data_IF_011472175398
#
_entry.id   IF_011472175398
#
_cell.length_a   1.000
_cell.length_b   1.000
_cell.length_c   1.000
_cell.angle_alpha   90.00
_cell.angle_beta   90.00
_cell.angle_gamma   90.00
#
_symmetry.space_group_name_H-M   'P 1'
#
loop_
_entity.id
_entity.type
_entity.pdbx_description
1 polymer ?
#
# COMPACT_ATOMS: atom_id res chain seq x y z
N UNK A 1 18.10 37.86 -38.61
CA UNK A 1 18.83 37.90 -38.37
C UNK A 1 18.75 38.35 -36.57
N UNK A 2 19.19 37.70 -35.82
CA UNK A 2 19.15 37.84 -34.19
C UNK A 2 19.05 36.63 -33.81
N UNK A 3 20.48 36.37 -33.03
CA UNK A 3 20.33 35.42 -32.01
C UNK A 3 19.80 35.85 -31.04
N UNK A 4 19.12 34.93 -30.20
CA UNK A 4 18.25 35.59 -28.90
C UNK A 4 18.96 34.40 -28.17
N UNK A 5 19.80 34.84 -27.28
CA UNK A 5 20.86 33.91 -26.38
C UNK A 5 19.84 32.97 -25.09
N UNK A 6 19.89 31.53 -25.31
CA UNK A 6 19.77 31.00 -24.52
C UNK A 6 20.19 30.96 -23.00
N UNK A 7 20.31 31.78 -22.18
CA UNK A 7 20.54 31.88 -20.78
C UNK A 7 20.04 30.39 -19.83
N UNK A 8 20.82 29.44 -20.10
CA UNK A 8 20.97 28.52 -19.29
C UNK A 8 21.20 28.96 -17.79
N UNK A 9 19.85 29.19 -16.83
CA UNK A 9 20.20 29.23 -15.64
C UNK A 9 20.55 28.02 -14.90
N UNK A 10 22.03 27.84 -14.73
CA UNK A 10 22.35 27.09 -13.14
C UNK A 10 21.62 27.20 -11.95
N UNK A 11 21.13 25.92 -12.26
CA UNK A 11 20.43 25.37 -10.60
C UNK A 11 21.75 25.00 -9.86
N UNK A 12 21.93 25.75 -8.80
CA UNK A 12 22.52 25.68 -7.65
C UNK A 12 22.20 24.21 -7.22
N UNK A 13 23.03 23.62 -7.38
CA UNK A 13 23.50 22.29 -6.88
C UNK A 13 23.16 22.38 -4.92
N UNK A 14 22.35 22.39 -4.61
CA UNK A 14 22.42 22.14 -3.37
C UNK A 14 22.86 20.77 -2.87
N UNK A 15 24.41 21.07 -2.53
CA UNK A 15 25.45 19.89 -2.03
C UNK A 15 25.14 20.14 -0.84
N UNK A 16 24.45 18.65 -0.67
CA UNK A 16 23.95 17.92 0.62
C UNK A 16 25.85 17.69 1.25
N UNK A 17 25.86 18.51 2.11
CA UNK A 17 27.27 17.62 2.63
C UNK A 17 27.42 17.09 3.28
N UNK A 18 27.78 15.54 2.31
CA UNK A 18 28.00 14.15 3.16
C UNK A 18 29.62 14.70 3.89
N UNK A 19 29.32 14.66 4.69
CA UNK A 19 30.50 14.40 5.92
C UNK A 19 31.61 13.47 5.13
N UNK A 20 32.18 13.53 4.68
CA UNK A 20 33.12 12.54 4.72
C UNK A 20 33.14 10.96 5.39
N UNK A 21 32.85 9.96 4.41
CA UNK A 21 32.84 8.61 5.91
C UNK A 21 33.50 8.53 6.68
N UNK A 22 33.67 8.45 7.76
CA UNK A 22 35.58 8.37 8.72
C UNK A 22 35.52 6.72 7.97
N UNK A 23 37.09 7.08 7.31
CA UNK A 23 37.35 5.41 6.83
C UNK A 23 37.37 4.84 8.71
N UNK A 24 36.62 3.45 8.85
CA UNK A 24 36.71 2.56 10.22
C UNK A 24 38.25 2.16 9.66
N UNK A 25 39.25 2.31 10.68
CA UNK A 25 40.13 1.52 10.26
C UNK A 25 40.05 0.33 11.08
N UNK A 26 39.57 -0.57 10.46
CA UNK A 26 39.25 -2.17 10.65
C UNK A 26 40.46 -3.27 10.83
N UNK A 27 41.71 -2.60 11.25
CA UNK A 27 42.48 -3.40 11.23
C UNK A 27 42.91 -2.39 12.74
N UNK A 28 43.07 -3.43 13.86
CA UNK A 28 43.56 -3.02 15.19
C UNK A 28 45.32 -2.69 15.38
N UNK A 29 45.50 -1.23 16.29
CA UNK A 29 46.66 -1.09 16.11
C UNK A 29 47.71 -2.31 16.62
N UNK A 30 48.80 -2.43 15.30
CA UNK A 30 50.02 -3.47 15.80
C UNK A 30 50.75 -3.47 17.12
N UNK A 31 50.55 -2.30 17.70
CA UNK A 31 51.39 -2.91 19.20
C UNK A 31 50.57 -1.89 20.42
N UNK A 32 48.87 -2.34 20.44
CA UNK A 32 47.99 -1.53 21.39
C UNK A 32 47.47 -2.67 22.62
N UNK A 33 48.04 -2.07 23.69
CA UNK A 33 48.37 -2.61 24.98
C UNK A 33 46.78 -2.97 24.89
N UNK A 34 46.00 -3.76 25.53
CA UNK A 34 44.51 -4.40 26.23
C UNK A 34 43.36 -2.90 26.44
N UNK A 35 44.15 -2.15 26.88
CA UNK A 35 42.91 -0.86 26.92
C UNK A 35 42.69 -0.22 25.57
N UNK A 36 43.83 -0.07 24.85
CA UNK A 36 43.74 0.45 23.56
C UNK A 36 43.08 -0.27 22.56
N UNK A 37 43.05 -1.58 22.46
CA UNK A 37 42.42 -2.86 22.14
C UNK A 37 40.76 -2.70 22.03
N UNK A 38 40.39 -2.38 23.61
CA UNK A 38 39.10 -1.91 24.05
C UNK A 38 38.59 -0.98 23.53
N UNK A 39 39.33 0.11 23.84
CA UNK A 39 38.60 1.11 23.01
C UNK A 39 38.79 1.68 21.92
N UNK A 40 39.38 0.53 20.66
CA UNK A 40 39.72 0.48 19.22
C UNK A 40 38.19 -0.40 18.85
N UNK A 41 37.85 -1.15 19.82
CA UNK A 41 36.74 -2.31 19.83
C UNK A 41 35.36 -1.64 20.03
N UNK A 42 35.24 -0.97 20.71
CA UNK A 42 34.21 -0.08 21.22
C UNK A 42 33.91 1.06 20.11
N UNK A 43 34.64 1.62 19.69
CA UNK A 43 34.70 2.57 18.57
C UNK A 43 34.29 1.76 17.42
N UNK A 44 34.61 0.88 16.96
CA UNK A 44 34.60 0.00 15.69
C UNK A 44 33.19 -0.42 15.82
N UNK A 45 32.83 -1.08 17.23
CA UNK A 45 30.97 -1.39 17.26
C UNK A 45 29.81 0.12 17.19
N UNK A 46 30.20 1.00 17.53
CA UNK A 46 29.83 2.37 17.82
C UNK A 46 29.74 2.61 16.26
N UNK A 47 30.60 2.84 15.52
CA UNK A 47 30.70 3.49 14.16
C UNK A 47 29.87 1.80 13.25
N UNK A 48 29.57 1.02 13.31
CA UNK A 48 29.35 -0.35 13.09
C UNK A 48 27.46 -0.16 13.30
N UNK A 49 27.57 0.38 13.98
CA UNK A 49 25.89 0.64 14.59
C UNK A 49 25.31 1.56 14.06
N UNK A 50 25.81 2.60 14.29
CA UNK A 50 25.52 4.43 13.75
C UNK A 50 25.13 4.09 11.77
N UNK A 51 26.32 3.08 11.59
CA UNK A 51 25.86 2.52 10.20
C UNK A 51 24.64 1.65 9.34
N UNK A 52 24.56 1.11 10.30
CA UNK A 52 23.45 -0.19 10.23
C UNK A 52 22.10 0.78 10.38
N UNK A 53 21.98 1.75 11.79
CA UNK A 53 20.79 2.52 11.85
C UNK A 53 20.92 3.87 10.25
N UNK A 54 21.95 3.94 10.30
CA UNK A 54 21.58 4.72 8.84
C UNK A 54 21.14 3.92 7.73
N UNK A 55 21.67 2.80 7.22
CA UNK A 55 21.13 1.79 6.24
C UNK A 55 19.47 1.73 6.97
N UNK A 56 19.43 1.42 7.79
CA UNK A 56 17.62 0.97 7.73
C UNK A 56 16.96 1.95 7.43
N UNK A 57 17.10 3.10 8.10
CA UNK A 57 16.62 4.68 7.70
C UNK A 57 16.68 4.71 6.23
N UNK A 58 17.39 4.36 5.65
CA UNK A 58 17.70 4.97 4.05
C UNK A 58 16.30 3.50 3.64
N UNK A 59 16.95 2.54 4.27
CA UNK A 59 16.02 1.53 3.33
C UNK A 59 14.23 1.54 3.81
N UNK A 60 14.19 2.38 4.68
CA UNK A 60 12.91 2.47 5.04
C UNK A 60 12.28 3.78 4.29
N UNK A 61 13.29 4.79 4.51
CA UNK A 61 13.26 5.92 3.00
C UNK A 61 12.83 5.52 1.82
N UNK A 62 13.66 4.40 1.00
CA UNK A 62 13.01 4.17 0.05
C UNK A 62 11.77 3.28 -0.18
N UNK A 63 11.54 2.29 0.40
CA UNK A 63 10.24 1.61 1.07
C UNK A 63 8.82 2.98 0.98
N UNK A 64 9.16 3.87 1.66
CA UNK A 64 8.14 5.05 1.06
C UNK A 64 8.01 5.40 0.14
N UNK A 65 9.22 5.48 -0.78
CA UNK A 65 9.12 5.81 -1.76
C UNK A 65 8.40 4.82 -3.11
N UNK A 66 8.16 3.96 -2.77
CA UNK A 66 7.39 2.38 -3.27
C UNK A 66 6.05 2.73 -2.96
N UNK A 67 4.72 3.26 -3.47
CA UNK A 67 3.67 3.47 -3.71
C UNK A 67 2.69 2.42 -3.98
N UNK A 68 3.17 1.58 -5.21
CA UNK A 68 2.86 -0.11 -5.95
C UNK A 68 2.81 -0.80 -5.33
N UNK A 69 2.05 -1.80 -5.48
CA UNK A 69 1.85 -3.32 -4.98
C UNK A 69 2.56 -3.97 -6.66
N UNK A 70 3.52 -4.57 -6.66
CA UNK A 70 4.90 -5.20 -7.94
C UNK A 70 3.78 -6.65 -8.98
N UNK A 71 3.14 -6.94 -7.76
CA UNK A 71 2.21 -7.80 -8.71
C UNK A 71 1.18 -7.20 -9.66
N UNK A 72 0.51 -6.76 -8.80
CA UNK A 72 -0.64 -6.12 -9.49
C UNK A 72 -0.75 -4.90 -9.88
N UNK A 73 0.10 -4.07 -9.48
CA UNK A 73 0.74 -2.53 -10.09
C UNK A 73 -0.49 -1.35 -9.63
N UNK A 74 -1.49 -2.15 -8.82
CA UNK A 74 -2.60 -0.85 -8.01
C UNK A 74 -1.61 -0.08 -6.99
N UNK A 75 -2.00 0.71 -5.78
CA UNK A 75 -1.35 0.89 -4.97
C UNK A 75 -1.30 0.11 -3.67
N UNK A 76 0.01 -0.09 -3.17
CA UNK A 76 -0.14 -1.18 -2.20
C UNK A 76 -0.39 -0.26 -0.81
N UNK A 77 -0.39 -0.78 0.20
CA UNK A 77 -1.56 -0.24 1.39
C UNK A 77 -0.64 1.26 1.70
N UNK A 78 0.50 1.47 1.82
CA UNK A 78 0.83 2.77 2.04
C UNK A 78 0.47 3.52 1.04
N UNK A 79 0.86 3.48 -0.31
CA UNK A 79 0.17 4.60 -1.32
C UNK A 79 -1.35 4.49 -1.42
N UNK A 80 -2.17 3.44 -0.80
CA UNK A 80 -3.58 3.87 -0.23
C UNK A 80 -3.56 4.77 0.73
N UNK A 81 -3.24 4.35 2.28
CA UNK A 81 -3.34 5.51 3.00
C UNK A 81 -3.45 6.92 2.98
N UNK A 82 -2.10 7.17 2.17
CA UNK A 82 -1.60 8.21 1.96
C UNK A 82 -2.39 9.18 0.99
N UNK A 83 -2.63 8.14 -0.20
CA UNK A 83 -4.20 8.84 -1.00
C UNK A 83 -5.56 9.40 -0.42
N UNK A 84 -5.72 8.10 1.01
CA UNK A 84 -6.79 8.66 1.90
C UNK A 84 -6.96 9.25 2.66
N UNK A 85 -5.69 9.83 3.44
CA UNK A 85 -5.43 11.00 4.42
C UNK A 85 -5.26 12.29 3.64
N UNK A 86 -5.23 11.98 2.10
CA UNK A 86 -4.92 13.59 1.29
C UNK A 86 -6.49 13.93 1.18
N UNK A 87 -7.24 12.70 0.60
CA UNK A 87 -9.04 13.01 0.35
C UNK A 87 -9.76 13.15 1.54
N UNK A 88 -9.64 12.64 3.03
CA UNK A 88 -10.29 12.73 3.79
C UNK A 88 -10.02 14.14 4.40
N UNK A 89 -8.92 14.89 4.52
CA UNK A 89 -8.22 16.13 4.93
C UNK A 89 -8.82 16.94 3.33
N UNK A 90 -9.16 16.95 2.20
CA UNK A 90 -9.89 17.68 1.15
C UNK A 90 -11.28 17.81 1.89
N UNK A 91 -11.99 16.75 2.41
CA UNK A 91 -13.11 16.72 2.66
C UNK A 91 -13.42 17.31 4.15
N UNK A 92 -12.49 17.52 4.93
CA UNK A 92 -12.54 17.89 5.96
C UNK A 92 -12.32 19.56 5.60
N UNK A 93 -12.01 19.72 4.52
CA UNK A 93 -12.14 21.42 4.03
C UNK A 93 -13.45 21.94 3.24
N UNK A 94 -14.25 20.84 3.23
CA UNK A 94 -15.43 21.52 2.37
C UNK A 94 -15.22 20.40 0.95
N UNK A 95 -14.11 20.14 0.98
CA UNK A 95 -14.28 19.00 -0.24
C UNK A 95 -15.15 17.85 -0.66
N UNK A 96 -15.13 17.05 -1.89
CA UNK A 96 -16.42 16.16 -1.77
C UNK A 96 -15.73 14.94 -0.70
N UNK A 97 -16.53 14.57 -0.15
CA UNK A 97 -16.26 13.15 0.93
C UNK A 97 -16.19 11.92 -0.57
N UNK A 98 -16.48 11.02 0.66
CA UNK A 98 -16.44 9.65 -0.66
C UNK A 98 -16.79 8.23 0.25
N UNK A 99 -16.77 7.16 -0.15
CA UNK A 99 -16.57 5.77 -0.22
C UNK A 99 -15.71 5.07 -0.02
N UNK A 100 -14.48 4.48 1.30
CA UNK A 100 -14.40 3.54 1.40
C UNK A 100 -14.32 1.84 0.92
N UNK A 101 -14.13 1.29 -0.16
CA UNK A 101 -15.11 0.04 -0.16
C UNK A 101 -13.47 -1.04 0.13
N UNK A 102 -13.67 -1.74 1.28
CA UNK A 102 -12.45 -2.69 1.86
C UNK A 102 -13.31 -4.29 0.64
N UNK A 103 -12.40 -4.89 -0.42
CA UNK A 103 -12.49 -6.45 -0.62
C UNK A 103 -11.42 -7.17 -0.11
N UNK A 104 -12.50 -8.33 -0.06
CA UNK A 104 -11.59 -9.52 0.12
C UNK A 104 -12.16 -10.93 -1.09
N UNK A 105 -11.10 -11.55 -1.12
CA UNK A 105 -11.83 -12.66 -2.51
C UNK A 105 -12.18 -13.65 -1.94
N UNK A 106 -13.47 -14.37 -2.21
CA UNK A 106 -13.95 -15.25 -1.28
C UNK A 106 -13.33 -16.94 -1.96
N UNK A 107 -12.29 -17.31 -0.75
CA UNK A 107 -12.08 -18.93 -0.75
C UNK A 107 -10.89 -18.71 -1.49
N UNK A 108 -10.10 -17.97 -2.10
CA UNK A 108 -8.58 -17.53 -2.67
C UNK A 108 -7.83 -18.29 -1.87
N UNK A 109 -7.53 -18.76 -0.38
CA UNK A 109 -6.50 -19.75 -0.15
C UNK A 109 -7.25 -21.04 -0.62
N UNK A 110 -8.53 -21.73 -1.05
CA UNK A 110 -8.93 -22.84 -1.53
C UNK A 110 -7.73 -23.03 -2.73
N UNK A 111 -7.85 -21.86 -3.63
CA UNK A 111 -7.41 -21.84 -5.29
C UNK A 111 -6.06 -21.61 -5.31
N UNK A 112 -5.32 -21.38 -4.47
CA UNK A 112 -3.70 -21.68 -4.11
C UNK A 112 -3.33 -22.95 -3.54
N UNK A 113 -4.32 -23.52 -2.99
CA UNK A 113 -3.74 -25.07 -2.20
C UNK A 113 -4.41 -25.98 -3.55
N UNK A 114 -4.99 -25.71 -4.60
CA UNK A 114 -5.96 -26.96 -5.83
C UNK A 114 -5.13 -26.57 -6.97
N UNK A 115 -4.66 -25.32 -7.08
CA UNK A 115 -4.20 -25.08 -8.34
C UNK A 115 -2.87 -24.34 -8.29
N UNK A 116 -2.16 -23.91 -7.22
CA UNK A 116 -0.83 -23.58 -6.71
C UNK A 116 -0.73 -22.22 -6.79
N UNK A 117 0.27 -21.79 -6.05
CA UNK A 117 0.66 -19.52 -6.15
C UNK A 117 0.64 -19.05 -7.24
N UNK A 118 1.26 -19.77 -8.68
CA UNK A 118 1.11 -19.42 -9.81
C UNK A 118 0.21 -19.14 -10.21
N UNK A 119 -0.84 -19.76 -10.10
CA UNK A 119 -2.48 -19.53 -10.48
C UNK A 119 -2.98 -18.49 -9.97
N UNK A 120 -2.66 -18.67 -8.63
CA UNK A 120 -3.46 -17.48 -7.75
C UNK A 120 -2.93 -16.31 -7.83
N UNK A 121 -1.70 -15.99 -8.78
CA UNK A 121 -0.57 -14.73 -8.46
C UNK A 121 -1.61 -14.22 -9.85
N UNK A 122 -1.83 -14.85 -11.09
CA UNK A 122 -2.18 -14.46 -12.13
C UNK A 122 -4.18 -13.99 -11.74
N UNK A 123 -4.73 -14.66 -10.69
CA UNK A 123 -5.76 -14.27 -10.10
C UNK A 123 -5.70 -12.72 -9.82
N UNK A 124 -4.83 -12.73 -8.86
CA UNK A 124 -4.56 -11.19 -8.37
C UNK A 124 -4.01 -10.48 -9.50
N UNK A 125 -3.23 -10.62 -10.66
CA UNK A 125 -3.20 -9.97 -11.69
C UNK A 125 -4.64 -9.55 -12.32
N UNK A 126 -5.40 -10.28 -12.55
CA UNK A 126 -6.50 -10.06 -13.40
C UNK A 126 -7.25 -9.47 -12.85
N UNK A 127 -7.39 -9.55 -11.45
CA UNK A 127 -8.38 -8.64 -10.82
C UNK A 127 -7.40 -6.94 -10.89
N UNK A 128 -6.44 -6.61 -10.20
CA UNK A 128 -5.76 -5.50 -10.32
C UNK A 128 -6.39 -4.98 -11.63
N UNK A 129 -5.68 -5.54 -12.98
CA UNK A 129 -6.23 -5.24 -13.95
C UNK A 129 -8.18 -4.50 -14.10
N UNK A 130 -8.91 -5.69 -13.49
CA UNK A 130 -10.46 -5.24 -13.44
C UNK A 130 -10.33 -4.07 -12.67
N UNK A 131 -10.03 -3.94 -11.47
CA UNK A 131 -9.92 -2.42 -10.86
C UNK A 131 -9.28 -1.17 -10.85
N UNK A 132 -7.92 -1.80 -11.61
CA UNK A 132 -7.08 -0.59 -12.22
C UNK A 132 -8.51 0.13 -13.84
N UNK A 133 -8.77 -0.47 -14.58
CA UNK A 133 -9.72 -0.20 -15.74
C UNK A 133 -10.97 0.59 -14.89
N UNK A 134 -11.44 0.33 -13.95
CA UNK A 134 -12.86 0.40 -13.55
C UNK A 134 -12.55 1.65 -12.23
N UNK A 135 -11.70 2.11 -11.92
CA UNK A 135 -11.39 2.78 -11.11
C UNK A 135 -11.08 4.75 -12.01
N UNK A 136 -11.43 5.76 -11.45
CA UNK A 136 -10.61 7.33 -12.22
C UNK A 136 -10.01 7.95 -11.71
N UNK A 137 -9.54 8.77 -12.24
CA UNK A 137 -8.74 9.40 -11.59
C UNK A 137 -8.31 10.06 -10.42
N UNK A 138 -9.71 10.21 -9.87
CA UNK A 138 -9.91 10.71 -8.67
C UNK A 138 -9.84 9.55 -7.22
N UNK A 139 -10.70 8.67 -8.11
CA UNK A 139 -10.22 7.33 -6.92
C UNK A 139 -9.11 7.04 -6.61
N UNK A 140 -8.80 5.94 -6.21
CA UNK A 140 -7.93 5.14 -5.98
C UNK A 140 -8.43 4.11 -5.48
N UNK A 141 -7.34 2.57 -6.23
CA UNK A 141 -7.84 1.24 -6.02
C UNK A 141 -5.86 0.73 -5.55
N UNK A 142 -5.61 -0.25 -4.58
CA UNK A 142 -4.94 -0.95 -3.60
C UNK A 142 -4.71 -2.39 -3.30
N UNK A 143 -4.01 -2.78 -3.40
CA UNK A 143 -3.87 -4.26 -2.57
C UNK A 143 -3.20 -3.71 -1.46
N UNK A 144 -3.64 -4.51 -0.03
CA UNK A 144 -3.66 -4.09 1.35
C UNK A 144 -2.72 -5.52 1.49
N UNK A 145 -2.81 -6.45 1.13
CA UNK A 145 -2.43 -7.48 1.51
C UNK A 145 -2.89 -8.92 1.01
N UNK A 146 -2.12 -10.12 0.70
CA UNK A 146 -2.53 -11.13 0.56
C UNK A 146 -3.83 -10.80 -0.23
N UNK A 147 -5.07 -11.55 -0.50
CA UNK A 147 -6.11 -10.77 -1.34
C UNK A 147 -7.35 -10.51 -0.72
N UNK A 148 -6.50 -9.45 0.04
CA UNK A 148 -7.61 -8.20 0.23
C UNK A 148 -7.21 -6.84 -0.56
N UNK A 149 -8.15 -6.53 -1.08
CA UNK A 149 -7.87 -5.04 -1.71
C UNK A 149 -8.97 -3.88 -1.36
N UNK A 150 -8.43 -2.66 -1.45
CA UNK A 150 -9.57 -1.68 -1.17
C UNK A 150 -9.83 -1.01 -2.70
N UNK A 151 -10.43 -0.24 -2.54
CA UNK A 151 -10.69 1.22 -3.35
C UNK A 151 -11.62 2.53 -2.57
N UNK A 152 -10.95 3.49 -2.86
CA UNK A 152 -11.55 4.98 -2.45
C UNK A 152 -12.20 5.67 -3.80
N UNK A 153 -13.68 5.50 -3.37
CA UNK A 153 -14.52 6.17 -4.33
C UNK A 153 -15.07 7.52 -3.99
N UNK A 154 -14.25 8.82 -4.82
CA UNK A 154 -14.34 9.84 -4.24
C UNK A 154 -15.50 10.59 -5.02
N UNK A 155 -16.59 11.53 -3.87
CA UNK A 155 -17.68 12.05 -4.80
C UNK A 155 -18.73 11.52 -4.86
N UNK A 156 -18.69 9.89 -4.46
CA UNK A 156 -20.24 8.94 -4.33
C UNK A 156 -20.81 9.06 -3.09
N UNK A 157 -21.89 8.63 -3.53
CA UNK A 157 -22.84 8.32 -1.87
C UNK A 157 -22.49 6.80 -1.80
N UNK A 158 -22.98 6.10 -0.22
CA UNK A 158 -22.57 4.92 0.08
C UNK A 158 -23.57 4.14 -0.84
N UNK A 159 -24.77 4.39 -1.47
CA UNK A 159 -25.68 4.04 -2.28
C UNK A 159 -25.06 3.51 -3.60
N UNK A 160 -24.58 4.32 -4.19
CA UNK A 160 -24.09 4.90 -5.42
C UNK A 160 -22.48 3.76 -5.64
N UNK A 161 -21.58 4.02 -4.14
CA UNK A 161 -20.85 2.78 -4.44
C UNK A 161 -20.91 1.67 -4.06
N UNK A 162 -22.25 1.08 -3.64
CA UNK A 162 -22.64 -0.11 -3.23
C UNK A 162 -23.24 -0.90 -4.49
N UNK A 163 -23.63 0.04 -5.24
CA UNK A 163 -24.02 -0.47 -6.81
C UNK A 163 -22.72 -0.99 -7.42
N UNK A 164 -21.97 -0.19 -7.36
CA UNK A 164 -20.62 -0.12 -8.13
C UNK A 164 -20.20 -0.88 -7.78
N UNK A 165 -19.81 -1.54 -6.14
CA UNK A 165 -18.68 -2.59 -5.65
C UNK A 165 -19.73 -3.84 -6.35
N UNK A 166 -21.40 -4.10 -6.46
CA UNK A 166 -22.05 -4.73 -6.50
C UNK A 166 -21.87 -5.67 -8.20
N UNK A 167 -21.97 -4.24 -9.36
CA UNK A 167 -21.07 -4.61 -10.58
C UNK A 167 -19.54 -4.77 -10.85
N UNK A 168 -18.80 -4.67 -9.64
CA UNK A 168 -17.63 -5.28 -9.84
C UNK A 168 -17.48 -6.69 -9.40
N UNK A 169 -18.07 -6.92 -8.15
CA UNK A 169 -18.24 -8.47 -8.18
C UNK A 169 -18.70 -9.08 -8.80
N UNK A 170 -19.68 -8.56 -10.04
CA UNK A 170 -19.94 -9.98 -10.82
C UNK A 170 -18.53 -9.49 -12.02
N UNK A 171 -18.04 -8.67 -12.10
CA UNK A 171 -17.22 -8.63 -13.00
C UNK A 171 -16.07 -9.57 -12.22
N UNK A 172 -15.50 -9.75 -11.38
CA UNK A 172 -14.65 -10.66 -10.28
C UNK A 172 -15.29 -11.74 -10.63
N UNK A 173 -16.44 -12.84 -10.66
CA UNK A 173 -17.13 -13.17 -10.64
C UNK A 173 -16.86 -13.92 -12.26
N UNK A 174 -16.33 -13.16 -13.50
CA UNK A 174 -16.28 -13.72 -14.61
C UNK A 174 -14.47 -14.65 -14.44
N UNK A 175 -14.16 -14.21 -13.49
CA UNK A 175 -12.26 -14.78 -13.32
C UNK A 175 -12.35 -15.92 -12.51
N UNK A 176 -13.70 -16.37 -12.34
CA UNK A 176 -13.84 -17.50 -11.39
C UNK A 176 -13.86 -17.56 -9.92
N UNK A 177 -13.98 -16.20 -9.15
CA UNK A 177 -13.44 -16.12 -8.18
C UNK A 177 -14.67 -15.13 -7.25
N UNK A 178 -15.39 -14.97 -5.82
CA UNK A 178 -16.26 -14.25 -5.49
C UNK A 178 -15.56 -13.34 -4.92
N UNK A 179 -16.09 -12.40 -4.58
CA UNK A 179 -15.45 -11.45 -3.78
C UNK A 179 -16.66 -10.31 -2.59
N UNK A 180 -16.09 -10.33 -1.41
CA UNK A 180 -17.13 -9.72 -0.57
C UNK A 180 -16.11 -8.27 0.08
N UNK A 181 -17.64 -7.29 -0.07
CA UNK A 181 -17.24 -6.00 -0.01
C UNK A 181 -17.66 -5.57 1.19
N UNK A 182 -16.90 -5.04 2.42
CA UNK A 182 -17.53 -3.52 3.14
C UNK A 182 -17.22 -1.97 2.49
N UNK A 183 -17.83 -1.42 2.78
CA UNK A 183 -18.24 -0.17 2.61
C UNK A 183 -18.16 1.02 3.99
N UNK A 184 -17.63 1.63 3.84
CA UNK A 184 -17.70 3.18 5.00
C UNK A 184 -17.50 4.46 3.88
N UNK A 185 -18.19 5.36 4.40
CA UNK A 185 -18.65 6.75 4.02
C UNK A 185 -17.53 7.66 4.56
N UNK A 186 -17.41 8.48 4.32
CA UNK A 186 -16.05 9.66 4.87
C UNK A 186 -16.29 11.02 4.39
N UNK A 187 -16.30 12.21 5.26
CA UNK A 187 -16.67 13.21 4.85
C UNK A 187 -15.74 14.37 5.92
N UNK A 188 -14.31 13.65 6.17
CA UNK A 188 -13.43 14.27 6.56
C UNK A 188 -13.93 14.38 8.14
N UNK A 189 -15.09 13.94 9.09
CA UNK A 189 -15.00 14.19 10.20
C UNK A 189 -14.45 12.93 11.00
N UNK A 190 -14.56 12.04 10.60
CA UNK A 190 -13.71 10.60 11.12
C UNK A 190 -12.34 10.80 11.16
N UNK A 191 -11.02 10.07 11.64
CA UNK A 191 -9.90 9.46 11.31
C UNK A 191 -10.26 8.19 10.49
N UNK A 192 -8.94 8.23 9.42
CA UNK A 192 -8.68 7.38 8.55
C UNK A 192 -8.90 5.91 8.87
N UNK A 193 -8.56 5.82 10.15
CA UNK A 193 -8.51 4.52 11.16
C UNK A 193 -9.97 3.79 11.09
N UNK A 194 -10.75 4.81 12.02
CA UNK A 194 -11.84 4.87 12.37
C UNK A 194 -12.95 4.49 10.83
N UNK A 195 -12.90 5.18 9.66
CA UNK A 195 -13.29 4.43 8.38
C UNK A 195 -13.03 3.12 7.97
N UNK A 196 -11.63 2.73 7.72
CA UNK A 196 -11.13 1.61 7.43
C UNK A 196 -11.93 0.56 8.68
N UNK A 197 -11.44 0.48 9.99
CA UNK A 197 -12.39 0.00 10.93
C UNK A 197 -13.53 -0.21 10.27
N UNK A 198 -14.54 0.36 9.86
CA UNK A 198 -15.72 0.76 9.98
C UNK A 198 -16.24 -0.06 8.66
N UNK A 199 -14.98 -0.50 7.61
CA UNK A 199 -15.23 -0.71 6.40
C UNK A 199 -14.71 -2.36 6.10
N UNK A 200 -13.72 -2.48 7.11
CA UNK A 200 -13.63 -4.28 7.35
C UNK A 200 -14.78 -4.78 8.00
N UNK A 201 -15.16 -3.79 9.14
CA UNK A 201 -16.26 -4.85 9.91
C UNK A 201 -17.91 -4.90 8.94
N UNK A 202 -17.94 -4.36 8.29
CA UNK A 202 -19.07 -4.34 7.09
C UNK A 202 -18.56 -5.38 6.08
N UNK A 203 -17.14 -5.54 5.73
CA UNK A 203 -16.87 -6.52 4.61
C UNK A 203 -17.01 -7.96 5.55
N UNK A 204 -16.48 -8.04 6.86
CA UNK A 204 -16.95 -9.38 8.28
C UNK A 204 -17.86 -9.97 7.77
N UNK A 205 -19.08 -8.70 7.83
CA UNK A 205 -20.49 -9.39 8.33
C UNK A 205 -21.20 -9.72 6.56
N UNK A 206 -20.56 -9.04 5.56
CA UNK A 206 -20.73 -9.65 4.13
C UNK A 206 -20.14 -11.11 3.94
N UNK A 207 -19.14 -11.24 4.38
CA UNK A 207 -18.57 -12.74 4.13
C UNK A 207 -19.50 -13.36 4.67
N UNK A 208 -19.52 -13.62 6.17
CA UNK A 208 -20.43 -14.12 6.69
C UNK A 208 -21.81 -14.18 6.06
N UNK A 209 -22.54 -13.46 5.71
CA UNK A 209 -23.86 -13.76 4.45
C UNK A 209 -23.46 -14.43 3.89
N UNK A 210 -22.62 -14.17 2.92
CA UNK A 210 -22.21 -15.27 1.59
C UNK A 210 -21.67 -16.36 2.11
N UNK A 211 -20.91 -17.32 3.05
CA UNK A 211 -21.39 -18.45 3.06
C UNK A 211 -22.24 -18.93 4.01
N UNK A 212 -22.69 -18.27 4.78
CA UNK A 212 -24.15 -18.85 5.10
C UNK A 212 -25.13 -19.15 4.03
N UNK A 213 -25.04 -18.35 3.18
CA UNK A 213 -26.43 -18.75 1.78
C UNK A 213 -25.61 -19.50 0.88
N UNK A 214 -24.28 -19.98 0.81
CA UNK A 214 -23.71 -20.90 0.14
C UNK A 214 -23.97 -22.43 1.01
N UNK A 215 -24.25 -22.56 2.41
CA UNK A 215 -24.16 -23.94 3.00
C UNK A 215 -25.51 -23.98 2.89
N UNK A 216 -26.77 -23.29 2.96
CA UNK A 216 -28.08 -23.38 2.56
C UNK A 216 -28.55 -24.06 0.99
N UNK A 217 -27.22 -23.48 -0.02
CA UNK A 217 -28.18 -23.93 -1.30
C UNK A 217 -27.53 -25.55 -1.13
N UNK A 218 -26.71 -25.94 -0.34
CA UNK A 218 -25.62 -26.97 -0.51
C UNK A 218 -26.78 -27.89 0.28
N UNK A 219 -27.50 -27.60 0.99
CA UNK A 219 -28.29 -28.69 1.91
C UNK A 219 -29.56 -28.89 0.69
N UNK A 220 -29.82 -28.04 -0.01
CA UNK A 220 -31.17 -28.45 -0.61
C UNK A 220 -30.92 -29.14 -2.28
N UNK A 221 -29.69 -29.72 -1.88
CA UNK A 221 -29.20 -30.37 -2.95
C UNK A 221 -29.59 -31.93 -3.04
#
# INVERSE_FOLDING_TARGET
MSAAALKLRKRDDARTSERPARHLNLVPPASADHATLLAWAHDLSAAAHERVTTLEQRIAHLETMVSSDELTGLLNRRGFLAAFTRANAAAKRGGPGGVIAVCDLDGFKKVNDLLGHAEGDDLLRQLGNILRRKTRKMDAAARLGGDEFALMLVGLSLAAAKRKCQWLGRMIDTIGIGASFGLAAFDGSESEETVLHRSDMAMYEEKRRNAWAAVAESDER
#
